data_IF_296537419717
#
_entry.id   IF_296537419717
#
_cell.length_a   1.000
_cell.length_b   1.000
_cell.length_c   1.000
_cell.angle_alpha   90.00
_cell.angle_beta   90.00
_cell.angle_gamma   90.00
#
_symmetry.space_group_name_H-M   'P 1'
#
loop_
_entity.id
_entity.type
_entity.pdbx_description
1 polymer ?
#
# COMPACT_ATOMS: atom_id res chain seq x y z
N UNK A 1 27.23 14.73 -13.50
CA UNK A 1 25.99 14.13 -12.64
C UNK A 1 25.79 15.05 -11.65
N UNK A 2 24.10 15.15 -11.22
CA UNK A 2 23.93 15.84 -9.83
C UNK A 2 24.28 15.08 -8.51
N UNK A 3 25.13 16.03 -7.63
CA UNK A 3 25.89 14.34 -6.16
C UNK A 3 24.31 14.75 -5.43
N UNK A 4 23.36 15.68 -5.61
CA UNK A 4 21.98 15.84 -4.62
C UNK A 4 21.22 14.82 -5.24
N UNK A 5 20.20 14.17 -4.57
CA UNK A 5 19.37 13.38 -5.04
C UNK A 5 18.09 13.41 -4.01
N UNK A 6 17.04 13.82 -3.89
CA UNK A 6 15.85 13.99 -3.76
C UNK A 6 14.97 13.39 -4.35
N UNK A 7 14.91 11.95 -3.25
CA UNK A 7 13.32 10.44 -3.39
C UNK A 7 12.45 10.86 -2.84
N UNK A 8 11.31 11.13 -3.37
CA UNK A 8 10.03 10.74 -2.76
C UNK A 8 9.25 9.98 -3.28
N UNK A 9 8.50 9.43 -2.04
CA UNK A 9 7.27 8.46 -2.66
C UNK A 9 6.75 7.68 -0.95
N UNK A 10 5.38 7.34 -1.09
CA UNK A 10 5.01 6.59 -0.68
C UNK A 10 5.42 5.32 -0.41
N UNK A 11 5.59 4.68 -1.48
CA UNK A 11 6.25 3.46 -1.74
C UNK A 11 7.79 3.44 -1.00
N UNK A 12 7.14 2.89 0.26
CA UNK A 12 9.40 2.73 0.76
C UNK A 12 9.86 1.80 -0.03
N UNK A 13 9.58 0.93 -0.60
CA UNK A 13 10.14 0.09 -1.23
C UNK A 13 11.23 0.64 -2.40
N UNK A 14 10.67 1.19 -3.18
CA UNK A 14 11.11 2.00 -4.44
C UNK A 14 11.94 3.39 -3.97
N UNK A 15 11.65 3.86 -2.91
CA UNK A 15 12.33 4.74 -2.57
C UNK A 15 13.90 4.59 -1.72
N UNK A 16 13.86 3.14 -1.30
CA UNK A 16 14.51 2.41 -1.13
C UNK A 16 15.65 2.15 -1.93
N UNK A 17 15.18 1.33 -2.83
CA UNK A 17 16.02 1.13 -3.76
C UNK A 17 16.53 1.49 -4.45
N UNK A 18 15.50 2.83 -5.18
CA UNK A 18 16.96 3.97 -5.61
C UNK A 18 17.77 4.45 -4.87
N UNK A 19 17.48 4.71 -3.76
CA UNK A 19 19.12 5.04 -2.65
C UNK A 19 19.79 4.19 -3.00
N UNK A 20 19.84 2.54 -2.79
CA UNK A 20 20.77 1.76 -2.81
C UNK A 20 21.10 1.87 -4.35
N UNK A 21 20.20 2.15 -4.78
CA UNK A 21 21.22 2.15 -6.93
C UNK A 21 22.18 3.05 -6.78
N UNK A 22 22.17 4.57 -5.71
CA UNK A 22 22.95 5.75 -6.12
C UNK A 22 23.94 5.64 -5.35
N UNK A 23 23.47 4.79 -3.70
CA UNK A 23 24.67 4.63 -2.88
C UNK A 23 26.15 3.74 -3.40
N UNK A 24 25.70 2.81 -4.03
CA UNK A 24 26.16 2.09 -4.46
C UNK A 24 26.74 0.26 -4.27
N UNK A 25 28.03 0.34 -3.58
CA UNK A 25 29.30 -0.54 -2.89
C UNK A 25 29.20 0.19 -1.27
N UNK A 26 28.29 0.70 -1.09
CA UNK A 26 28.35 1.46 0.45
C UNK A 26 29.24 1.75 1.05
N UNK A 27 30.65 1.93 0.28
CA UNK A 27 31.85 3.04 0.95
C UNK A 27 31.22 4.28 1.28
N UNK A 28 31.85 4.64 2.17
CA UNK A 28 31.95 5.99 3.08
C UNK A 28 30.37 6.37 3.06
N UNK A 29 29.41 5.19 3.48
CA UNK A 29 28.15 5.50 3.37
C UNK A 29 27.85 6.23 4.89
N UNK A 30 27.54 6.81 5.30
CA UNK A 30 27.37 7.95 6.32
C UNK A 30 25.36 7.82 6.48
N UNK A 31 24.55 7.00 7.14
CA UNK A 31 22.90 7.30 7.51
C UNK A 31 22.26 8.04 8.55
N UNK A 32 21.87 8.92 8.34
CA UNK A 32 21.00 9.63 9.06
C UNK A 32 19.25 9.18 8.94
N UNK A 33 18.92 8.22 9.71
CA UNK A 33 17.28 7.94 9.61
C UNK A 33 16.60 8.55 11.07
N UNK A 34 15.81 9.60 9.90
CA UNK A 34 14.90 10.44 10.93
C UNK A 34 13.29 9.45 11.21
N UNK A 35 13.66 8.18 11.26
CA UNK A 35 11.66 7.15 11.71
C UNK A 35 11.54 7.67 12.92
N UNK A 36 12.31 7.97 13.70
CA UNK A 36 11.97 8.31 15.41
C UNK A 36 11.64 9.92 15.34
N UNK A 37 12.27 10.71 14.28
CA UNK A 37 12.27 12.11 14.45
C UNK A 37 10.56 12.98 14.92
N UNK A 38 9.58 12.45 15.73
CA UNK A 38 8.27 12.45 15.98
C UNK A 38 8.08 14.35 16.82
N UNK A 39 8.64 14.65 17.20
CA UNK A 39 8.64 15.82 17.36
C UNK A 39 9.53 16.53 17.02
N UNK A 40 9.83 18.20 16.74
CA UNK A 40 10.50 19.59 16.49
C UNK A 40 12.15 19.48 17.26
N UNK A 41 12.01 18.91 18.30
CA UNK A 41 13.21 19.42 18.68
C UNK A 41 14.46 17.92 18.03
N UNK A 42 13.88 16.85 17.66
CA UNK A 42 14.60 15.34 17.28
C UNK A 42 14.38 15.58 15.61
N UNK A 43 13.50 16.51 14.97
CA UNK A 43 13.45 16.88 13.64
C UNK A 43 14.64 18.26 13.72
N UNK A 44 14.68 18.58 14.15
CA UNK A 44 15.34 19.64 14.29
C UNK A 44 17.52 19.33 14.23
N UNK A 45 17.26 18.04 14.87
CA UNK A 45 18.45 16.99 16.02
C UNK A 45 18.77 16.50 14.60
N UNK A 46 18.21 15.90 14.14
CA UNK A 46 18.65 14.87 12.72
C UNK A 46 18.65 16.25 11.53
N UNK A 47 18.44 17.25 11.44
CA UNK A 47 18.52 18.39 10.25
C UNK A 47 19.99 19.04 10.65
N UNK A 48 20.68 19.35 11.64
CA UNK A 48 21.56 19.64 12.01
C UNK A 48 22.53 18.38 11.85
N UNK A 49 22.33 16.80 12.26
CA UNK A 49 23.31 16.09 11.57
C UNK A 49 23.31 15.86 10.09
N UNK A 50 22.67 16.46 9.13
CA UNK A 50 21.89 15.94 7.76
C UNK A 50 22.72 17.15 7.42
N UNK A 51 23.02 18.70 7.69
CA UNK A 51 24.02 20.03 7.44
C UNK A 51 25.43 19.62 7.94
N UNK A 52 25.94 19.14 9.24
CA UNK A 52 26.79 18.68 9.81
C UNK A 52 27.77 17.77 8.20
N UNK A 53 27.21 16.58 8.29
CA UNK A 53 27.31 15.18 7.25
C UNK A 53 27.39 16.00 5.71
N UNK A 54 26.32 17.22 5.22
CA UNK A 54 26.33 17.36 3.75
C UNK A 54 28.05 18.31 4.22
N UNK A 55 28.15 19.23 5.04
CA UNK A 55 29.57 20.41 4.83
C UNK A 55 31.03 19.61 4.96
N UNK A 56 30.61 18.09 6.18
CA UNK A 56 31.94 17.16 5.82
C UNK A 56 32.66 16.82 4.90
N UNK A 57 33.24 17.04 3.96
CA UNK A 57 34.17 16.33 3.01
C UNK A 57 34.92 14.54 3.29
N UNK A 58 34.92 14.02 2.87
CA UNK A 58 35.12 12.64 2.56
C UNK A 58 37.04 12.77 3.28
N UNK A 59 36.95 11.89 4.57
CA UNK A 59 38.10 12.10 5.10
C UNK A 59 39.09 10.83 5.17
N UNK A 60 38.25 9.42 5.48
CA UNK A 60 39.03 8.31 5.39
C UNK A 60 38.90 7.44 4.22
N UNK A 61 37.65 7.76 3.55
CA UNK A 61 37.62 6.87 2.88
C UNK A 61 37.75 8.07 1.28
N UNK A 62 37.88 7.66 -0.06
CA UNK A 62 37.95 8.44 -0.91
C UNK A 62 36.93 8.93 -1.60
N UNK A 63 35.39 8.54 -1.43
CA UNK A 63 34.32 8.75 -1.10
C UNK A 63 33.54 8.88 -0.35
N UNK A 64 32.63 10.02 -0.38
CA UNK A 64 31.08 9.93 0.74
C UNK A 64 30.02 10.07 0.46
N UNK A 65 29.03 9.26 0.78
CA UNK A 65 27.44 9.10 0.09
C UNK A 65 26.91 9.57 1.70
N UNK A 66 26.09 10.25 2.01
CA UNK A 66 25.32 10.99 3.41
C UNK A 66 23.42 10.52 2.60
N UNK A 67 23.11 9.62 3.49
CA UNK A 67 21.92 8.95 3.18
C UNK A 67 20.90 9.80 4.14
N UNK A 68 19.65 10.41 4.01
CA UNK A 68 19.31 11.14 5.19
C UNK A 68 17.55 10.59 4.67
N UNK A 69 17.81 9.86 5.74
CA UNK A 69 16.57 8.72 5.21
C UNK A 69 15.32 8.79 5.68
N UNK A 70 13.96 8.80 5.66
CA UNK A 70 12.43 8.59 6.29
C UNK A 70 12.39 9.37 6.99
N UNK A 71 12.72 10.86 5.89
CA UNK A 71 12.47 12.37 6.49
C UNK A 71 10.70 12.80 6.42
N UNK A 72 10.09 12.15 6.99
CA UNK A 72 8.33 12.69 6.99
C UNK A 72 8.01 14.10 7.60
N UNK A 73 8.87 14.80 8.08
CA UNK A 73 8.51 16.23 8.32
C UNK A 73 8.90 17.36 7.17
N UNK A 74 9.18 16.64 5.84
CA UNK A 74 9.43 17.73 4.77
C UNK A 74 7.92 18.81 4.52
N UNK A 75 8.07 19.73 4.21
CA UNK A 75 7.32 20.49 3.62
C UNK A 75 6.07 19.42 3.23
N UNK A 76 4.70 19.40 3.38
CA UNK A 76 3.60 18.83 3.30
C UNK A 76 2.18 19.87 2.81
N UNK A 77 1.16 19.62 2.14
CA UNK A 77 0.14 20.04 2.05
C UNK A 77 -0.80 19.79 3.23
N UNK A 78 -1.64 20.89 3.90
CA UNK A 78 -2.51 20.36 4.70
C UNK A 78 -2.13 20.29 6.68
N UNK A 79 -2.78 19.87 7.10
CA UNK A 79 -2.60 19.98 8.71
C UNK A 79 -0.91 19.01 9.30
N UNK A 80 -0.32 18.43 8.45
CA UNK A 80 0.67 17.24 8.37
C UNK A 80 1.83 17.90 8.39
N UNK A 81 2.36 19.22 8.39
CA UNK A 81 3.94 19.94 7.82
C UNK A 81 4.19 19.79 9.22
N UNK A 82 6.16 20.42 8.96
CA UNK A 82 6.57 20.63 10.07
C UNK A 82 6.15 21.85 11.20
N UNK A 83 6.89 22.00 11.93
CA UNK A 83 6.71 23.34 12.79
C UNK A 83 7.29 24.34 11.87
N UNK A 84 6.68 25.90 12.08
CA UNK A 84 7.91 26.57 11.56
C UNK A 84 9.03 26.78 11.78
N UNK A 85 9.20 26.67 12.61
CA UNK A 85 10.82 26.20 13.61
C UNK A 85 11.60 25.09 12.24
N UNK A 86 11.10 24.48 12.21
CA UNK A 86 11.69 23.33 11.18
C UNK A 86 11.78 23.51 9.81
N UNK A 87 11.12 24.20 9.77
CA UNK A 87 10.09 24.52 7.83
C UNK A 87 11.48 25.82 7.89
N UNK A 88 11.46 26.81 8.48
CA UNK A 88 12.48 27.79 8.05
C UNK A 88 14.17 26.90 8.22
N UNK A 89 14.12 26.22 9.04
CA UNK A 89 15.69 25.36 9.14
C UNK A 89 15.89 24.18 7.98
N UNK A 90 14.67 23.64 7.39
CA UNK A 90 14.85 23.00 5.96
C UNK A 90 14.98 24.08 4.85
N UNK A 91 13.97 25.16 4.85
CA UNK A 91 14.77 25.99 4.37
C UNK A 91 15.91 26.65 3.92
N UNK A 92 16.58 27.12 4.99
CA UNK A 92 17.83 27.38 4.93
C UNK A 92 18.94 26.14 4.95
N UNK A 93 18.64 24.82 5.13
CA UNK A 93 19.51 23.91 4.31
C UNK A 93 19.19 24.03 2.84
N UNK A 94 17.98 24.01 2.32
CA UNK A 94 18.33 23.81 1.02
C UNK A 94 18.79 24.95 0.58
N UNK A 95 18.86 26.25 0.54
CA UNK A 95 19.52 27.30 0.25
C UNK A 95 20.75 27.19 0.59
N UNK A 96 21.50 26.75 1.21
CA UNK A 96 23.01 25.99 1.58
C UNK A 96 22.98 24.75 0.65
N UNK A 97 22.66 23.83 0.20
CA UNK A 97 23.11 22.80 -0.75
C UNK A 97 22.67 23.70 -2.44
N UNK A 98 22.10 24.55 -2.34
CA UNK A 98 21.77 24.97 -3.61
C UNK A 98 23.21 26.26 -3.69
N UNK A 99 23.45 27.10 -2.67
CA UNK A 99 24.79 27.78 -3.16
C UNK A 99 26.71 26.73 -2.74
N UNK A 100 26.57 25.97 -2.28
CA UNK A 100 27.36 25.04 -1.64
C UNK A 100 27.17 23.71 -3.02
N UNK A 101 27.98 23.54 -4.10
CA UNK A 101 27.61 22.52 -4.89
C UNK A 101 28.43 21.10 -5.04
N UNK A 102 28.43 19.82 -4.32
CA UNK A 102 29.25 18.99 -4.20
C UNK A 102 30.23 18.24 -4.74
N UNK A 103 31.51 18.27 -4.57
CA UNK A 103 32.74 17.92 -5.36
C UNK A 103 32.05 16.31 -6.11
N UNK A 104 32.90 15.67 -6.80
CA UNK A 104 32.30 14.44 -7.70
C UNK A 104 32.45 13.04 -6.28
N UNK A 105 33.28 13.25 -5.59
CA UNK A 105 33.41 11.97 -4.97
C UNK A 105 32.89 12.08 -3.64
N UNK A 106 31.28 12.75 -3.59
CA UNK A 106 30.81 13.44 -2.27
C UNK A 106 29.06 13.12 -3.03
N UNK A 107 28.25 12.86 -2.29
CA UNK A 107 26.97 12.33 -2.85
C UNK A 107 25.74 12.78 -1.41
N UNK A 108 24.59 13.33 -1.79
CA UNK A 108 23.95 13.71 -0.77
C UNK A 108 22.40 12.95 -1.44
N UNK A 109 22.06 12.25 -0.29
CA UNK A 109 20.67 11.51 -0.83
C UNK A 109 19.67 11.69 0.23
N UNK A 110 18.53 12.46 -0.34
CA UNK A 110 17.73 12.74 0.80
C UNK A 110 15.92 11.89 0.39
N UNK A 111 15.77 11.31 1.35
CA UNK A 111 14.25 10.35 1.02
C UNK A 111 13.16 10.52 1.77
N UNK A 112 12.00 11.11 1.70
CA UNK A 112 10.67 11.01 2.44
C UNK A 112 9.51 10.57 1.65
N UNK A 113 8.21 10.27 2.17
CA UNK A 113 7.22 9.82 1.87
C UNK A 113 6.63 10.67 1.46
N UNK A 114 6.43 12.72 1.40
CA UNK A 114 5.76 13.49 0.79
C UNK A 114 6.33 14.51 0.53
N UNK A 115 6.28 15.39 -0.36
CA UNK A 115 6.66 16.94 -0.04
C UNK A 115 6.03 17.93 -1.10
N UNK A 116 5.26 18.96 -0.52
CA UNK A 116 4.87 20.02 -1.39
C UNK A 116 5.56 20.33 -2.86
N UNK A 117 5.37 20.04 -3.48
CA UNK A 117 5.97 20.64 -4.98
C UNK A 117 6.20 22.12 -4.70
N UNK A 118 5.52 22.89 -4.57
CA UNK A 118 5.12 24.36 -4.25
C UNK A 118 5.50 24.81 -3.09
N UNK A 119 6.24 24.17 -2.41
CA UNK A 119 7.24 24.76 -1.21
C UNK A 119 8.47 25.20 -1.82
N UNK A 120 9.13 26.24 -0.97
CA UNK A 120 10.26 27.26 -1.20
C UNK A 120 11.33 26.02 -1.03
N UNK A 121 11.11 25.26 -0.12
CA UNK A 121 11.86 23.79 -0.18
C UNK A 121 12.23 23.45 -1.45
N UNK A 122 11.06 22.55 -1.80
CA UNK A 122 10.99 21.79 -3.06
C UNK A 122 11.81 22.28 -4.30
N UNK A 123 11.43 24.32 -4.45
CA UNK A 123 11.85 24.53 -5.20
C UNK A 123 13.40 24.85 -5.28
N UNK A 124 14.04 25.08 -4.15
CA UNK A 124 14.94 25.43 -4.16
C UNK A 124 15.80 24.01 -4.58
N UNK A 125 15.73 22.81 -3.90
CA UNK A 125 16.21 21.82 -4.19
C UNK A 125 16.21 21.49 -6.08
N UNK A 126 14.84 21.41 -6.12
CA UNK A 126 14.65 21.27 -7.55
C UNK A 126 15.78 21.76 -8.83
N UNK A 127 16.12 22.95 -8.33
CA UNK A 127 17.42 23.77 -9.18
C UNK A 127 18.66 22.81 -9.15
N UNK A 128 18.99 21.93 -8.16
CA UNK A 128 20.19 21.63 -8.01
C UNK A 128 20.42 20.28 -7.60
N UNK A 129 18.85 19.27 -7.50
CA UNK A 129 19.08 17.76 -7.06
C UNK A 129 18.55 17.50 -8.05
N UNK A 130 18.61 16.13 -8.59
CA UNK A 130 17.71 15.07 -9.30
C UNK A 130 16.81 14.48 -8.53
N UNK A 131 15.83 14.99 -9.04
CA UNK A 131 14.40 14.24 -8.31
C UNK A 131 14.23 13.36 -8.94
N UNK A 132 13.55 12.11 -8.16
CA UNK A 132 12.75 10.92 -8.05
C UNK A 132 11.22 11.48 -7.57
N UNK A 133 10.05 10.98 -8.02
CA UNK A 133 9.19 10.76 -7.54
C UNK A 133 7.76 9.28 -7.80
N UNK A 134 7.53 8.87 -6.85
CA UNK A 134 7.27 7.54 -6.61
C UNK A 134 5.51 7.73 -6.02
N UNK A 135 4.96 8.71 -6.84
CA UNK A 135 3.64 9.06 -6.45
C UNK A 135 2.90 7.08 -6.34
N UNK A 136 2.04 7.38 -5.23
CA UNK A 136 0.91 6.07 -4.97
C UNK A 136 0.01 6.68 -6.16
N UNK A 137 -0.48 5.92 -6.61
CA UNK A 137 -1.63 5.86 -7.83
C UNK A 137 -2.67 5.91 -7.14
N UNK A 138 -3.59 6.44 -7.57
CA UNK A 138 -5.16 6.17 -6.90
C UNK A 138 -5.52 4.38 -6.99
N UNK A 139 -6.81 4.19 -6.14
CA UNK A 139 -6.33 2.76 -5.81
C UNK A 139 -7.07 1.88 -6.90
N UNK A 140 -7.52 2.28 -7.84
CA UNK A 140 -8.27 1.47 -9.12
C UNK A 140 -6.85 1.78 -10.45
N UNK A 141 -6.24 2.53 -10.52
CA UNK A 141 -4.82 2.47 -10.71
C UNK A 141 -3.64 1.47 -10.24
N UNK A 142 -3.69 0.97 -9.07
CA UNK A 142 -2.58 0.44 -8.65
C UNK A 142 -2.46 -1.09 -8.98
N UNK A 143 -3.40 -1.62 -9.47
CA UNK A 143 -3.09 -2.88 -10.57
C UNK A 143 -2.35 -2.19 -11.87
N UNK A 144 -2.82 -1.48 -12.61
CA UNK A 144 -2.64 -0.60 -13.44
C UNK A 144 -1.02 -0.35 -13.61
N UNK A 145 -0.49 0.02 -12.78
CA UNK A 145 0.78 0.39 -12.34
C UNK A 145 1.83 -0.68 -11.89
N UNK A 146 1.32 -1.56 -10.91
CA UNK A 146 1.81 -3.01 -10.67
C UNK A 146 1.69 -3.85 -12.26
N UNK A 147 1.58 -3.94 -12.63
CA UNK A 147 1.97 -4.50 -14.01
C UNK A 147 2.73 -3.81 -14.58
N UNK A 148 2.79 -2.74 -15.00
CA UNK A 148 4.20 -1.61 -15.74
C UNK A 148 5.61 -1.71 -14.63
N UNK A 149 5.51 -2.02 -13.50
CA UNK A 149 6.52 -1.89 -12.92
C UNK A 149 6.72 -3.20 -12.69
N UNK A 150 5.94 -4.57 -12.66
CA UNK A 150 6.59 -5.95 -12.62
C UNK A 150 7.25 -6.24 -14.25
N UNK A 151 6.66 -5.40 -14.88
CA UNK A 151 7.49 -6.13 -16.51
C UNK A 151 8.81 -4.98 -16.58
N UNK A 152 8.66 -3.94 -16.23
CA UNK A 152 10.01 -3.18 -15.94
C UNK A 152 11.32 -3.93 -14.89
N UNK A 153 10.48 -4.36 -13.98
CA UNK A 153 11.57 -5.11 -12.86
C UNK A 153 12.17 -6.72 -13.42
N UNK A 154 10.85 -7.19 -14.32
CA UNK A 154 11.07 -8.18 -15.05
C UNK A 154 12.10 -8.13 -16.14
N UNK A 155 12.34 -6.85 -16.90
CA UNK A 155 13.17 -6.53 -17.76
C UNK A 155 14.68 -6.61 -17.15
N UNK A 156 14.80 -5.50 -15.87
CA UNK A 156 16.33 -5.58 -14.90
C UNK A 156 16.88 -6.86 -14.55
N UNK A 157 15.61 -7.69 -14.82
CA UNK A 157 16.23 -9.70 -14.40
C UNK A 157 16.35 -10.35 -15.36
N UNK A 158 16.32 -9.51 -16.49
CA UNK A 158 16.22 -10.46 -17.88
C UNK A 158 15.33 -11.46 -18.19
N UNK A 159 14.28 -11.28 -17.81
CA UNK A 159 12.87 -11.90 -17.37
C UNK A 159 12.11 -11.32 -18.66
N UNK A 160 10.96 -12.02 -19.18
CA UNK A 160 9.60 -11.50 -19.93
C UNK A 160 8.21 -11.80 -19.57
N UNK A 161 7.60 -11.15 -19.76
CA UNK A 161 6.34 -11.78 -19.81
C UNK A 161 5.22 -11.46 -21.02
N UNK A 162 4.61 -12.22 -21.30
CA UNK A 162 3.17 -11.20 -22.32
C UNK A 162 2.42 -10.85 -21.01
N UNK A 163 1.78 -9.88 -21.63
CA UNK A 163 0.67 -8.58 -20.73
C UNK A 163 -0.09 -9.41 -19.87
N UNK A 164 -1.06 -10.99 -20.43
CA UNK A 164 -1.95 -11.18 -19.70
C UNK A 164 -1.09 -12.23 -18.84
N UNK A 165 -0.10 -12.26 -18.64
CA UNK A 165 0.71 -13.05 -17.81
C UNK A 165 1.16 -12.45 -16.59
N UNK A 166 1.45 -11.12 -16.96
CA UNK A 166 1.63 -10.39 -15.83
C UNK A 166 0.40 -9.72 -14.96
N UNK A 167 -0.72 -9.41 -15.69
CA UNK A 167 -1.79 -9.39 -15.23
C UNK A 167 -2.13 -10.43 -14.60
N UNK A 168 -2.04 -11.63 -15.26
CA UNK A 168 -1.92 -13.11 -13.68
C UNK A 168 -0.98 -13.09 -12.80
N UNK A 169 -0.40 -12.24 -12.67
CA UNK A 169 0.86 -12.56 -12.01
C UNK A 169 0.87 -11.28 -10.51
N UNK A 170 0.08 -10.21 -11.56
CA UNK A 170 -0.37 -8.77 -10.53
C UNK A 170 -1.56 -9.40 -9.79
N UNK A 171 -2.44 -10.26 -10.13
CA UNK A 171 -3.96 -10.46 -9.52
C UNK A 171 -3.58 -11.94 -8.51
N UNK A 172 -2.37 -12.56 -8.56
CA UNK A 172 -2.12 -13.74 -7.65
C UNK A 172 -1.05 -12.62 -6.40
N UNK A 173 0.17 -12.31 -6.66
CA UNK A 173 0.54 -11.68 -5.79
C UNK A 173 0.14 -10.49 -5.19
N UNK A 174 -0.46 -9.73 -6.25
CA UNK A 174 -0.82 -8.08 -5.38
C UNK A 174 -0.47 -7.27 -5.99
N UNK A 175 -0.65 -6.10 -5.18
CA UNK A 175 -0.13 -4.69 -5.66
C UNK A 175 1.22 -4.03 -5.12
N UNK A 176 1.65 -4.82 -3.97
CA UNK A 176 2.95 -3.91 -3.14
C UNK A 176 4.01 -4.75 -3.90
N UNK A 177 5.06 -3.72 -4.25
CA UNK A 177 5.91 -3.68 -4.98
C UNK A 177 6.97 -4.69 -4.38
N UNK A 178 7.26 -4.66 -2.86
CA UNK A 178 8.46 -5.71 -2.39
C UNK A 178 7.77 -7.04 -2.81
N UNK A 179 6.48 -7.49 -2.66
CA UNK A 179 5.89 -8.76 -2.73
C UNK A 179 6.55 -9.32 -4.30
N UNK A 180 5.98 -8.47 -4.77
CA UNK A 180 6.22 -8.39 -6.34
C UNK A 180 7.27 -8.39 -6.83
N UNK A 181 8.65 -7.41 -5.98
CA UNK A 181 10.13 -8.40 -6.44
C UNK A 181 10.60 -9.30 -5.69
N UNK A 182 9.76 -9.51 -4.74
CA UNK A 182 10.47 -11.09 -4.10
C UNK A 182 10.21 -11.94 -4.64
N UNK A 183 8.81 -12.04 -5.33
CA UNK A 183 8.06 -13.03 -6.41
C UNK A 183 9.07 -13.34 -7.82
N UNK A 184 8.99 -11.92 -8.32
CA UNK A 184 9.96 -11.76 -9.32
C UNK A 184 11.39 -12.93 -9.13
N UNK A 185 12.58 -12.64 -8.02
CA UNK A 185 13.71 -13.18 -8.09
C UNK A 185 12.99 -14.75 -7.83
N UNK A 186 11.86 -15.33 -7.14
CA UNK A 186 12.20 -17.04 -6.59
C UNK A 186 11.30 -17.18 -8.75
N UNK A 187 10.85 -16.33 -9.14
CA UNK A 187 11.00 -16.80 -10.78
C UNK A 187 12.22 -17.10 -11.57
N UNK A 188 12.95 -16.16 -11.30
CA UNK A 188 14.32 -15.89 -12.35
C UNK A 188 14.90 -17.28 -11.65
N UNK A 189 15.17 -17.58 -10.37
CA UNK A 189 15.79 -18.62 -9.83
C UNK A 189 15.22 -19.56 -10.25
N UNK A 190 14.17 -20.19 -10.11
CA UNK A 190 13.11 -21.32 -11.05
C UNK A 190 13.10 -21.29 -12.33
N UNK A 191 13.22 -20.55 -13.12
CA UNK A 191 13.53 -20.44 -14.64
C UNK A 191 15.23 -20.71 -14.89
N UNK A 192 16.04 -20.33 -14.24
CA UNK A 192 17.36 -20.44 -14.01
C UNK A 192 17.86 -19.16 -14.99
N UNK A 193 19.27 -19.74 -15.98
CA UNK A 193 20.00 -18.77 -16.70
C UNK A 193 19.36 -18.60 -17.93
N UNK A 194 19.03 -20.03 -18.50
CA UNK A 194 18.64 -20.59 -19.89
C UNK A 194 17.02 -20.13 -20.11
N UNK A 195 16.58 -19.82 -19.53
CA UNK A 195 14.70 -19.21 -20.01
C UNK A 195 14.63 -18.23 -19.26
N UNK A 196 14.11 -16.80 -19.87
CA UNK A 196 13.96 -15.92 -19.80
C UNK A 196 12.34 -15.34 -19.84
N UNK A 197 11.67 -16.32 -20.29
CA UNK A 197 10.01 -16.48 -20.55
C UNK A 197 9.38 -16.87 -19.47
N UNK A 198 8.29 -16.25 -19.01
CA UNK A 198 7.29 -16.26 -17.52
C UNK A 198 6.49 -17.24 -17.87
N UNK A 199 5.92 -17.99 -17.91
CA UNK A 199 5.12 -18.65 -18.89
C UNK A 199 3.50 -18.45 -17.14
N UNK A 200 2.06 -18.77 -18.02
CA UNK A 200 1.38 -18.94 -16.98
C UNK A 200 1.21 -20.02 -16.05
N UNK A 201 1.70 -21.14 -16.33
CA UNK A 201 2.45 -22.18 -15.79
C UNK A 201 3.44 -22.13 -14.44
N UNK A 202 4.19 -21.20 -15.03
CA UNK A 202 4.99 -20.84 -13.52
C UNK A 202 4.80 -19.94 -13.07
N UNK A 203 3.80 -19.31 -13.27
CA UNK A 203 3.37 -17.88 -12.11
C UNK A 203 2.34 -18.86 -11.08
N UNK A 204 1.83 -20.38 -11.73
CA UNK A 204 0.74 -20.70 -11.08
C UNK A 204 1.14 -21.61 -10.03
N UNK A 205 2.83 -22.08 -10.11
CA UNK A 205 3.36 -22.93 -9.84
C UNK A 205 4.35 -22.37 -8.77
N UNK A 206 4.99 -21.01 -9.10
CA UNK A 206 5.70 -20.71 -8.04
C UNK A 206 5.57 -19.76 -6.86
N UNK A 207 4.63 -18.54 -7.77
CA UNK A 207 3.99 -17.96 -6.78
C UNK A 207 2.90 -18.23 -5.76
N UNK A 208 3.98 -17.99 -4.68
CA UNK A 208 3.02 -17.87 -3.70
C UNK A 208 1.74 -17.29 -3.61
N UNK A 209 0.13 -17.72 -3.99
CA UNK A 209 -0.51 -17.13 -3.19
C UNK A 209 0.01 -15.60 -2.14
N UNK A 210 0.07 -14.46 -2.75
CA UNK A 210 0.79 -14.24 -1.75
C UNK A 210 -0.27 -13.50 -0.98
N UNK A 211 -0.28 -12.93 0.37
CA UNK A 211 -1.17 -12.42 1.40
C UNK A 211 -1.95 -11.70 0.78
N UNK A 212 -2.68 -11.75 -1.03
CA UNK A 212 -3.66 -11.91 -1.40
C UNK A 212 -4.80 -12.29 -1.20
N UNK A 213 -5.16 -12.63 -0.40
CA UNK A 213 -6.24 -13.00 0.04
C UNK A 213 -7.39 -12.35 -0.80
N UNK A 214 -6.55 -10.84 -0.94
CA UNK A 214 -7.95 -9.57 -1.57
C UNK A 214 -8.44 -10.30 -2.77
N UNK A 215 -8.49 -10.63 -3.65
CA UNK A 215 -9.07 -11.47 -4.89
C UNK A 215 -10.60 -12.46 -3.84
N UNK A 216 -9.90 -13.41 -3.08
CA UNK A 216 -11.30 -14.14 -2.32
C UNK A 216 -11.73 -13.62 -1.65
N UNK A 217 -11.28 -12.67 -1.07
CA UNK A 217 -12.09 -11.98 -0.04
C UNK A 217 -13.24 -11.35 -1.04
N UNK A 218 -12.79 -10.19 -1.62
CA UNK A 218 -13.60 -9.63 -2.46
C UNK A 218 -15.01 -10.36 -3.36
N UNK A 219 -14.33 -11.96 -3.91
CA UNK A 219 -14.90 -12.22 -4.38
C UNK A 219 -16.08 -13.14 -3.32
N UNK A 220 -15.86 -13.17 -2.19
CA UNK A 220 -16.91 -13.94 -1.00
C UNK A 220 -17.73 -12.37 -0.66
N UNK A 221 -16.93 -11.42 -0.48
CA UNK A 221 -17.90 -9.67 -0.17
C UNK A 221 -19.25 -9.54 -1.54
N UNK A 222 -18.59 -10.22 -2.81
CA UNK A 222 -19.55 -9.83 -3.85
C UNK A 222 -20.49 -10.70 -3.69
N UNK A 223 -20.16 -12.23 -3.69
CA UNK A 223 -21.03 -13.27 -3.43
C UNK A 223 -22.17 -13.67 -1.98
N UNK A 224 -21.28 -12.78 -1.17
CA UNK A 224 -22.49 -12.13 0.33
C UNK A 224 -23.35 -10.51 -0.10
N UNK A 225 -22.66 -9.88 -1.10
CA UNK A 225 -23.73 -8.77 -2.05
C UNK A 225 -24.63 -9.60 -2.60
N UNK A 226 -24.84 -10.29 -3.30
CA UNK A 226 -25.44 -11.19 -4.08
C UNK A 226 -26.22 -11.90 -3.44
N UNK A 227 -26.34 -12.03 -2.15
CA UNK A 227 -26.93 -13.24 -1.28
C UNK A 227 -26.63 -14.84 -2.01
N UNK A 228 -25.43 -14.73 -2.36
CA UNK A 228 -25.48 -16.17 -2.89
C UNK A 228 -24.41 -17.15 -1.74
N UNK A 229 -25.10 -17.94 -1.29
CA UNK A 229 -24.58 -19.20 0.13
C UNK A 229 -23.00 -19.39 -0.75
N UNK A 230 -23.69 -20.72 -1.75
CA UNK A 230 -22.93 -21.83 -2.53
C UNK A 230 -21.36 -20.62 -3.20
N UNK A 231 -22.14 -19.16 -3.93
CA UNK A 231 -20.35 -18.16 -4.37
C UNK A 231 -19.65 -18.39 -2.89
N UNK A 232 -20.30 -17.90 -1.66
CA UNK A 232 -19.64 -17.37 -0.52
C UNK A 232 -18.78 -18.55 0.26
N UNK A 233 -19.60 -19.30 0.18
CA UNK A 233 -18.99 -20.37 0.80
C UNK A 233 -17.72 -20.91 0.06
N UNK A 234 -18.04 -21.17 -1.19
CA UNK A 234 -16.58 -21.26 -2.43
C UNK A 234 -15.76 -20.36 -2.24
N UNK A 235 -15.91 -19.64 -2.12
CA UNK A 235 -14.86 -18.10 -2.23
C UNK A 235 -14.38 -18.53 -0.57
N UNK A 236 -14.75 -18.18 0.28
CA UNK A 236 -14.41 -18.81 1.78
C UNK A 236 -13.22 -19.92 1.64
N UNK A 237 -13.90 -21.04 1.39
CA UNK A 237 -13.00 -22.21 1.47
C UNK A 237 -11.38 -22.12 0.80
N UNK A 238 -11.32 -21.13 -0.36
CA UNK A 238 -10.36 -20.97 -1.19
C UNK A 238 -9.07 -20.47 -0.38
N UNK A 239 -9.44 -19.66 1.08
CA UNK A 239 -8.61 -19.25 1.78
C UNK A 239 -8.77 -19.45 3.34
N UNK A 240 -9.78 -20.38 3.51
CA UNK A 240 -9.94 -21.14 5.22
C UNK A 240 -8.51 -21.51 5.78
N UNK A 241 -7.19 -22.27 5.05
CA UNK A 241 -6.45 -22.54 5.58
C UNK A 241 -5.21 -21.56 5.73
N UNK A 242 -5.72 -20.02 5.49
CA UNK A 242 -4.86 -19.22 5.60
C UNK A 242 -4.76 -18.51 7.36
N UNK A 243 -3.73 -18.22 7.76
CA UNK A 243 -3.43 -18.18 9.00
C UNK A 243 -4.00 -16.93 9.33
N UNK A 244 -4.73 -16.89 10.89
CA UNK A 244 -5.27 -15.79 10.66
C UNK A 244 -7.19 -15.23 10.04
N UNK A 245 -7.82 -16.64 9.05
CA UNK A 245 -8.76 -16.12 8.24
C UNK A 245 -9.66 -15.76 8.97
N UNK A 246 -10.53 -15.88 10.48
CA UNK A 246 -11.40 -15.98 10.95
C UNK A 246 -11.63 -14.85 11.55
N UNK A 247 -10.30 -13.55 11.72
CA UNK A 247 -9.93 -12.48 12.10
C UNK A 247 -10.27 -11.58 11.09
N UNK A 248 -9.73 -12.21 9.82
CA UNK A 248 -9.43 -11.38 8.43
C UNK A 248 -10.66 -11.34 7.84
N UNK A 249 -11.55 -12.17 7.55
CA UNK A 249 -13.05 -12.84 7.63
C UNK A 249 -14.29 -11.17 8.48
N UNK A 250 -13.98 -11.47 9.82
CA UNK A 250 -14.84 -10.79 10.73
C UNK A 250 -14.94 -9.38 10.53
N UNK A 251 -13.32 -9.31 9.84
CA UNK A 251 -13.34 -7.34 9.60
C UNK A 251 -13.46 -6.73 8.61
N UNK A 252 -13.39 -7.81 7.76
CA UNK A 252 -13.80 -7.71 6.53
C UNK A 252 -15.38 -7.45 5.83
N UNK A 253 -16.18 -8.43 6.48
CA UNK A 253 -17.85 -8.51 6.32
C UNK A 253 -18.25 -7.57 7.52
N UNK A 254 -17.69 -7.34 8.48
CA UNK A 254 -18.30 -6.52 9.17
C UNK A 254 -18.62 -4.87 8.82
N UNK A 255 -17.39 -4.47 8.38
CA UNK A 255 -16.87 -3.41 7.38
C UNK A 255 -17.61 -3.31 5.81
N UNK A 256 -17.81 -4.24 5.06
CA UNK A 256 -18.52 -4.43 3.98
C UNK A 256 -20.19 -4.23 4.13
N UNK A 257 -20.93 -4.96 5.34
CA UNK A 257 -22.45 -4.71 5.66
C UNK A 257 -22.44 -3.05 6.11
N UNK A 258 -21.42 -2.49 6.92
CA UNK A 258 -21.26 -1.04 7.20
C UNK A 258 -21.74 -0.47 6.47
N UNK A 259 -20.82 -0.62 5.72
CA UNK A 259 -20.74 0.11 4.12
C UNK A 259 -21.91 0.39 3.44
N UNK A 260 -22.35 -1.18 3.22
CA UNK A 260 -23.89 -1.07 2.25
C UNK A 260 -25.10 -0.68 3.32
N UNK A 261 -25.04 -0.92 4.74
CA UNK A 261 -26.08 -0.44 5.75
C UNK A 261 -26.24 1.48 5.49
N UNK A 262 -25.14 1.99 5.36
CA UNK A 262 -24.72 3.46 5.10
C UNK A 262 -25.65 4.09 3.64
N UNK A 263 -24.67 3.04 2.98
CA UNK A 263 -25.45 3.39 1.15
C UNK A 263 -27.02 3.26 1.28
N UNK A 264 -27.63 2.19 1.93
CA UNK A 264 -29.01 1.89 1.93
C UNK A 264 -30.26 3.05 3.11
N UNK A 265 -29.34 3.05 3.83
CA UNK A 265 -29.70 4.53 4.52
C UNK A 265 -29.69 5.92 4.02
N UNK A 266 -28.80 5.98 3.47
CA UNK A 266 -28.94 7.83 2.25
C UNK A 266 -29.51 7.45 1.61
N UNK A 267 -29.66 6.00 0.59
CA UNK A 267 -30.45 6.05 -1.02
C UNK A 267 -31.99 6.22 0.20
N UNK A 268 -32.29 5.67 0.80
CA UNK A 268 -33.60 5.70 1.65
C UNK A 268 -34.26 7.24 2.03
N UNK A 269 -32.90 7.70 2.13
CA UNK A 269 -33.23 9.36 3.08
C UNK A 269 -32.70 10.41 1.42
N UNK A 270 -32.22 9.65 -0.05
CA UNK A 270 -32.47 10.80 -1.02
C UNK A 270 -31.09 11.28 -1.24
N UNK A 271 -29.94 10.49 -0.09
CA UNK A 271 -28.33 11.46 0.17
C UNK A 271 -27.43 10.83 -0.39
N UNK A 272 -27.75 9.97 -1.26
CA UNK A 272 -26.92 8.52 -2.12
C UNK A 272 -25.57 9.37 -2.49
N UNK A 273 -25.60 10.91 -3.24
CA UNK A 273 -24.23 11.32 -3.61
C UNK A 273 -23.37 12.10 -2.58
N UNK A 274 -23.88 12.05 -1.24
CA UNK A 274 -22.57 12.53 -0.08
C UNK A 274 -22.11 11.17 0.34
N UNK A 275 -23.31 10.03 0.18
CA UNK A 275 -22.56 8.79 0.87
C UNK A 275 -21.40 8.25 0.16
N UNK A 276 -21.39 8.75 -1.48
CA UNK A 276 -20.48 7.95 -2.22
C UNK A 276 -19.33 8.41 -2.91
N UNK A 277 -19.49 9.74 -2.13
CA UNK A 277 -17.99 10.89 -1.96
C UNK A 277 -17.12 9.98 -1.87
N UNK A 278 -15.83 10.41 -2.77
CA UNK A 278 -14.47 10.04 -2.70
C UNK A 278 -14.32 7.71 -2.51
N UNK A 279 -15.64 7.15 -3.30
CA UNK A 279 -15.75 6.40 -3.61
C UNK A 279 -15.31 6.16 -5.13
N UNK A 280 -14.52 4.79 -5.58
CA UNK A 280 -14.54 4.67 -6.85
C UNK A 280 -15.83 4.04 -7.58
N UNK A 281 -16.01 5.20 -8.95
CA UNK A 281 -17.62 4.85 -9.43
C UNK A 281 -18.22 3.43 -9.48
N UNK A 282 -17.08 2.53 -10.12
CA UNK A 282 -17.26 1.24 -9.97
C UNK A 282 -17.80 0.73 -8.56
N UNK A 283 -17.10 0.47 -7.59
CA UNK A 283 -17.20 0.87 -7.03
C UNK A 283 -18.89 0.93 -5.79
N UNK A 284 -18.93 2.31 -5.98
CA UNK A 284 -20.18 2.33 -5.93
C UNK A 284 -21.32 1.74 -6.93
N UNK A 285 -21.22 1.81 -8.59
CA UNK A 285 -22.11 1.07 -9.10
C UNK A 285 -22.46 -0.48 -8.60
N UNK A 286 -21.23 -0.98 -8.15
CA UNK A 286 -21.44 -2.55 -7.59
C UNK A 286 -22.03 -2.82 -6.34
N UNK A 287 -21.93 -1.81 -5.23
CA UNK A 287 -22.60 -1.42 -4.46
C UNK A 287 -23.77 -1.31 -4.38
N UNK A 288 -24.35 -0.52 -5.20
CA UNK A 288 -25.81 -0.02 -5.39
C UNK A 288 -26.72 -1.28 -6.07
N UNK A 289 -25.78 -1.97 -6.66
CA UNK A 289 -26.74 -3.50 -6.92
C UNK A 289 -27.14 -4.28 -6.10
N UNK A 290 -26.09 -4.59 -5.34
CA UNK A 290 -26.38 -5.19 -3.77
C UNK A 290 -27.54 -4.88 -3.16
N UNK A 291 -27.84 -3.18 -2.89
CA UNK A 291 -28.74 -2.83 -1.99
C UNK A 291 -30.10 -3.63 -2.42
N UNK A 292 -30.14 -4.25 -3.82
CA UNK A 292 -31.58 -4.98 -4.15
C UNK A 292 -32.06 -6.34 -3.37
N UNK A 293 -30.78 -7.03 -2.72
CA UNK A 293 -30.80 -7.76 -2.01
C UNK A 293 -30.72 -7.81 -0.88
N UNK A 294 -30.94 -6.60 -0.20
CA UNK A 294 -31.02 -7.02 0.74
C UNK A 294 -31.80 -5.27 2.06
N UNK A 295 -32.76 -5.59 3.00
CA UNK A 295 -33.22 -4.34 3.72
C UNK A 295 -32.47 -3.65 4.62
N UNK A 296 -32.65 -2.50 4.70
CA UNK A 296 -31.27 -1.54 6.35
C UNK A 296 -31.54 -2.53 6.99
N UNK A 297 -32.80 -3.02 7.85
CA UNK A 297 -32.74 -3.66 8.52
C UNK A 297 -31.60 -5.02 9.00
N UNK A 298 -31.38 -5.90 7.75
CA UNK A 298 -30.87 -7.25 7.64
C UNK A 298 -29.43 -7.20 7.34
N UNK A 299 -28.79 -6.05 6.83
CA UNK A 299 -27.60 -5.28 6.75
C UNK A 299 -27.13 -4.42 8.04
N UNK A 300 -28.04 -3.80 8.85
CA UNK A 300 -27.30 -4.10 10.33
C UNK A 300 -27.11 -5.56 11.17
N UNK A 301 -28.17 -5.66 11.27
CA UNK A 301 -28.60 -7.60 11.56
C UNK A 301 -27.00 -8.02 11.24
N UNK A 302 -26.90 -8.31 10.42
CA UNK A 302 -25.60 -8.72 10.10
C UNK A 302 -24.22 -8.16 10.28
N UNK A 303 -24.20 -6.84 10.15
CA UNK A 303 -22.89 -6.05 10.76
C UNK A 303 -23.46 -6.39 12.04
N UNK A 304 -23.99 -6.17 12.95
CA UNK A 304 -23.70 -6.78 14.49
C UNK A 304 -23.45 -8.21 14.70
N UNK A 305 -23.96 -9.00 13.69
CA UNK A 305 -23.55 -10.26 14.40
C UNK A 305 -21.97 -10.36 13.94
N UNK A 306 -21.04 -10.28 12.85
CA UNK A 306 -19.88 -10.19 12.58
C UNK A 306 -19.27 -9.34 13.37
N UNK A 307 -19.48 -8.08 14.19
CA UNK A 307 -18.95 -7.68 15.28
C UNK A 307 -18.63 -8.46 16.34
N UNK A 308 -19.98 -8.93 16.91
CA UNK A 308 -19.60 -9.88 18.10
C UNK A 308 -19.22 -10.64 17.53
N UNK A 309 -19.05 -11.83 16.72
CA UNK A 309 -18.36 -12.81 15.82
C UNK A 309 -16.73 -12.30 16.62
N UNK A 310 -16.51 -11.24 15.77
CA UNK A 310 -14.91 -11.08 15.74
C UNK A 310 -14.57 -10.96 17.67
N UNK A 311 -15.32 -10.45 18.22
CA UNK A 311 -15.15 -10.50 19.98
C UNK A 311 -14.94 -12.07 20.20
N UNK A 312 -15.76 -12.75 20.05
CA UNK A 312 -15.81 -14.25 20.08
C UNK A 312 -14.75 -14.96 19.53
N UNK A 313 -14.05 -14.32 18.11
CA UNK A 313 -13.09 -14.97 17.70
C UNK A 313 -11.50 -14.63 18.05
N UNK A 314 -11.47 -13.91 19.10
CA UNK A 314 -10.64 -13.05 19.68
C UNK A 314 -10.05 -13.70 21.22
N UNK A 315 -11.38 -13.99 21.63
CA UNK A 315 -11.40 -15.04 22.82
C UNK A 315 -11.79 -16.00 23.20
N UNK A 316 -11.69 -17.03 22.09
CA UNK A 316 -12.07 -18.36 22.21
C UNK A 316 -11.24 -19.55 21.73
N UNK A 317 -11.28 -20.40 22.45
CA UNK A 317 -10.43 -21.76 22.38
C UNK A 317 -10.72 -22.34 21.41
N UNK A 318 -11.80 -22.61 20.83
CA UNK A 318 -12.08 -23.29 19.80
C UNK A 318 -11.88 -22.93 18.77
N UNK A 319 -12.80 -23.47 17.49
CA UNK A 319 -12.54 -23.39 16.01
C UNK A 319 -13.19 -21.79 15.81
N UNK A 320 -12.51 -21.03 15.66
CA UNK A 320 -12.85 -19.73 15.43
C UNK A 320 -12.96 -19.74 13.44
N UNK A 321 -12.89 -20.99 12.34
CA UNK A 321 -13.03 -21.14 11.50
C UNK A 321 -14.74 -21.25 10.61
N UNK A 322 -14.75 -22.42 12.10
CA UNK A 322 -16.23 -23.07 12.16
C UNK A 322 -17.31 -22.27 12.50
N UNK A 323 -16.68 -21.37 13.60
CA UNK A 323 -18.38 -20.17 13.72
C UNK A 323 -18.18 -18.80 12.78
N UNK A 324 -17.08 -19.04 12.00
CA UNK A 324 -17.09 -17.24 10.92
C UNK A 324 -17.56 -18.52 9.92
N UNK A 325 -17.44 -19.73 9.31
CA UNK A 325 -18.26 -20.25 8.00
C UNK A 325 -19.77 -20.39 8.74
N UNK A 326 -20.18 -20.72 9.79
CA UNK A 326 -21.53 -20.89 10.51
C UNK A 326 -22.28 -19.50 10.22
N UNK A 327 -21.58 -18.60 10.59
CA UNK A 327 -22.43 -17.47 10.54
C UNK A 327 -22.59 -16.58 9.16
N UNK A 328 -21.75 -16.55 7.80
CA UNK A 328 -21.55 -17.02 6.88
C UNK A 328 -23.11 -17.35 6.31
N UNK A 329 -23.01 -18.39 6.26
CA UNK A 329 -24.61 -19.21 6.30
C UNK A 329 -25.53 -18.60 6.88
N UNK A 330 -25.48 -18.01 8.21
CA UNK A 330 -27.19 -17.63 8.68
C UNK A 330 -27.33 -16.30 8.05
N UNK A 331 -26.48 -15.43 8.13
CA UNK A 331 -26.69 -14.33 6.96
C UNK A 331 -26.96 -14.36 5.67
N UNK A 332 -26.40 -15.65 4.66
CA UNK A 332 -27.17 -15.42 3.40
C UNK A 332 -28.56 -16.09 3.17
N UNK A 333 -28.96 -16.86 4.11
CA UNK A 333 -29.91 -17.40 4.57
C UNK A 333 -30.92 -16.11 4.57
N UNK A 334 -32.45 -16.34 3.73
CA UNK A 334 -33.37 -15.39 4.04
C UNK A 334 -34.39 -15.57 5.06
N UNK A 335 -34.32 -14.75 6.36
CA UNK A 335 -35.50 -15.30 7.63
C UNK A 335 -36.73 -15.56 6.08
N UNK A 336 -36.89 -16.83 7.02
CA UNK A 336 -38.58 -17.35 6.86
C UNK A 336 -39.65 -16.33 6.95
N UNK A 337 -40.47 -15.82 5.68
CA UNK A 337 -41.18 -15.00 6.30
C UNK A 337 -42.46 -15.70 6.85
N UNK A 338 -42.54 -14.58 8.14
CA UNK A 338 -43.35 -15.18 9.59
C UNK A 338 -44.49 -15.20 8.40
N UNK A 339 -45.23 -16.41 8.58
CA UNK A 339 -46.51 -16.94 8.09
C UNK A 339 -47.43 -15.78 8.74
N UNK A 340 -47.98 -15.20 8.19
CA UNK A 340 -49.08 -14.44 8.89
C UNK A 340 -50.38 -14.95 9.25
N UNK A 341 -50.18 -14.99 10.79
CA UNK A 341 -51.39 -15.86 11.28
C UNK A 341 -52.07 -14.99 11.17
N UNK A 342 -53.53 -15.13 10.36
CA UNK A 342 -54.69 -14.42 10.12
C UNK A 342 -55.78 -14.66 11.50
#
# INVERSE_FOLDING_TARGET
MANVHLIIGEDDFLVSETAKKLIGDGQGLEVIDSNTATNADLQLKDLVAADASFSTPPFLDPVKVTWWKNVRFLPQGGKGGPSEDVKKALEKFAAKIAANPLPDNQKFILSGPKLLATSVFAKTLKSVAEVAVFAAGKPWEQARIAVQRVTEFAAELNLAFDRSVADLFVARVGTDTRSLMSELGKMRDYLGKDQHTITAEAVANITSQGIGVEPEIWAMTDALGERSLEKTLAAARRFEQENGFAVLVTTVVEKFFRQLAELKDAQEKGKTDAATEGMAPFAVKKNLGFLRNWTLRELRVARFRFLTLREKVVSSSGSADVLVLTELVRVCRRPAARGGVR
#
